data_IF_155560521631
#
_entry.id   IF_155560521631
#
_cell.length_a   1.000
_cell.length_b   1.000
_cell.length_c   1.000
_cell.angle_alpha   90.00
_cell.angle_beta   90.00
_cell.angle_gamma   90.00
#
_symmetry.space_group_name_H-M   'P 1'
#
loop_
_entity.id
_entity.type
_entity.pdbx_description
1 polymer ?
#
# COMPACT_ATOMS: atom_id res chain seq x y z
N UNK A 1 -28.85 2.60 -0.09
CA UNK A 1 -27.98 2.60 0.09
C UNK A 1 -28.32 2.83 2.17
N UNK A 2 -27.44 2.59 2.58
CA UNK A 2 -27.24 2.11 4.36
C UNK A 2 -26.37 3.62 4.56
N UNK A 3 -26.52 4.13 4.96
CA UNK A 3 -25.88 5.45 5.58
C UNK A 3 -24.95 4.89 6.93
N UNK A 4 -24.06 4.53 6.68
CA UNK A 4 -22.80 4.86 7.96
C UNK A 4 -23.42 5.52 8.92
N UNK A 5 -23.94 5.58 9.79
CA UNK A 5 -23.77 6.37 11.32
C UNK A 5 -22.77 6.64 11.83
N UNK A 6 -22.35 7.56 12.47
CA UNK A 6 -21.19 7.70 13.48
C UNK A 6 -21.33 7.62 14.33
N UNK A 7 -20.53 6.38 14.80
CA UNK A 7 -20.54 5.98 16.42
C UNK A 7 -21.92 4.88 16.43
N UNK A 8 -22.13 4.67 15.02
CA UNK A 8 -24.20 3.17 14.96
C UNK A 8 -23.44 2.12 14.28
N UNK A 9 -22.15 2.00 14.31
CA UNK A 9 -21.65 0.53 14.05
C UNK A 9 -20.96 0.24 13.15
N UNK A 10 -19.99 -0.51 13.02
CA UNK A 10 -19.45 -0.90 11.62
C UNK A 10 -19.56 -2.37 11.38
N UNK A 11 -20.33 -2.68 10.31
CA UNK A 11 -21.04 -4.30 10.00
C UNK A 11 -19.23 -4.75 9.66
N UNK A 12 -19.83 -6.17 10.06
CA UNK A 12 -18.51 -6.97 9.53
C UNK A 12 -17.60 -7.21 8.50
N UNK A 13 -18.44 -7.48 7.26
CA UNK A 13 -18.23 -7.16 5.93
C UNK A 13 -17.34 -5.95 5.82
N UNK A 14 -17.54 -4.73 6.38
CA UNK A 14 -17.19 -3.44 6.41
C UNK A 14 -15.57 -3.14 6.67
N UNK A 15 -16.14 -4.29 7.99
CA UNK A 15 -14.24 -4.46 9.05
C UNK A 15 -14.05 -5.26 8.17
N UNK A 16 -14.03 -6.24 7.68
CA UNK A 16 -13.01 -7.19 7.14
C UNK A 16 -12.69 -6.45 5.59
N UNK A 17 -13.22 -6.01 4.90
CA UNK A 17 -13.06 -5.43 3.59
C UNK A 17 -11.72 -4.13 3.75
N UNK A 18 -11.94 -3.45 4.81
CA UNK A 18 -11.22 -2.84 5.11
C UNK A 18 -9.78 -2.74 5.57
N UNK A 19 -9.70 -4.27 6.67
CA UNK A 19 -8.93 -5.04 7.01
C UNK A 19 -7.75 -5.67 6.05
N UNK A 20 -8.49 -6.06 4.90
CA UNK A 20 -8.20 -6.98 3.77
C UNK A 20 -7.46 -5.88 3.14
N UNK A 21 -8.36 -4.73 2.07
CA UNK A 21 -7.52 -3.59 1.29
C UNK A 21 -6.55 -2.84 2.41
N UNK A 22 -6.36 -2.67 3.55
CA UNK A 22 -5.15 -2.04 4.16
C UNK A 22 -4.41 -3.21 3.95
N UNK A 23 -3.98 -4.35 4.21
CA UNK A 23 -3.17 -5.28 4.46
C UNK A 23 -3.09 -5.28 2.54
N UNK A 24 -3.46 -5.56 1.58
CA UNK A 24 -2.88 -5.63 0.35
C UNK A 24 -2.71 -3.92 -0.41
N UNK A 25 -3.20 -3.04 0.24
CA UNK A 25 -2.17 -1.74 0.17
C UNK A 25 -0.85 -1.55 0.60
N UNK A 26 -0.64 -1.76 1.62
CA UNK A 26 0.96 -1.73 2.75
C UNK A 26 1.65 -2.92 2.16
N UNK A 27 0.89 -3.88 1.67
CA UNK A 27 1.73 -4.97 0.93
C UNK A 27 3.04 -4.19 -0.36
N UNK A 28 2.60 -3.52 -0.95
CA UNK A 28 2.74 -2.75 -2.55
C UNK A 28 4.46 -1.84 -1.67
N UNK A 29 4.33 -1.28 -0.48
CA UNK A 29 5.67 -1.12 -0.20
C UNK A 29 6.73 -1.83 0.17
N UNK A 30 6.32 -3.34 0.45
CA UNK A 30 7.57 -4.07 0.40
C UNK A 30 7.68 -5.43 -0.28
N UNK A 31 7.18 -5.03 -1.07
CA UNK A 31 7.21 -6.15 -2.30
C UNK A 31 8.56 -6.29 -2.84
N UNK A 32 9.04 -5.15 -2.90
CA UNK A 32 10.51 -4.73 -3.49
C UNK A 32 11.36 -5.21 -2.73
N UNK A 33 11.52 -5.16 -1.16
CA UNK A 33 12.34 -5.46 -0.77
C UNK A 33 13.30 -7.34 -1.11
N UNK A 34 12.36 -8.22 -1.09
CA UNK A 34 13.03 -9.54 -1.51
C UNK A 34 13.56 -9.69 -3.10
N UNK A 35 12.24 -9.02 -4.00
CA UNK A 35 13.18 -8.64 -5.36
C UNK A 35 13.99 -7.93 -5.34
N UNK A 36 14.95 -7.20 -4.66
CA UNK A 36 16.08 -6.35 -5.04
C UNK A 36 16.96 -6.95 -5.44
N UNK A 37 17.61 -8.24 -4.86
CA UNK A 37 18.59 -9.11 -5.79
C UNK A 37 18.55 -9.79 -7.09
N UNK A 38 17.37 -9.82 -7.36
CA UNK A 38 16.62 -10.29 -8.57
C UNK A 38 16.88 -9.05 -10.02
N UNK A 39 15.95 -8.22 -9.22
CA UNK A 39 16.61 -6.71 -10.18
C UNK A 39 17.91 -6.38 -10.74
N UNK A 40 18.58 -6.21 -8.95
CA UNK A 40 19.55 -6.22 -9.54
C UNK A 40 20.96 -6.94 -10.49
N UNK A 41 20.74 -8.12 -10.70
CA UNK A 41 21.32 -9.03 -11.43
C UNK A 41 20.59 -8.82 -13.16
N UNK A 42 19.38 -9.08 -13.33
CA UNK A 42 18.56 -8.71 -14.39
C UNK A 42 18.88 -7.32 -15.15
N UNK A 43 18.67 -5.89 -14.49
CA UNK A 43 18.75 -4.86 -14.80
C UNK A 43 20.41 -4.34 -15.13
N UNK A 44 21.79 -5.18 -14.38
CA UNK A 44 22.92 -5.12 -14.61
C UNK A 44 23.34 -3.56 -13.55
N UNK A 45 22.42 -3.57 -12.59
CA UNK A 45 23.11 -2.23 -11.60
C UNK A 45 23.62 -2.21 -10.67
N UNK A 46 24.09 -1.73 -9.35
CA UNK A 46 24.59 -1.51 -8.96
C UNK A 46 24.06 -1.89 -7.13
N UNK A 47 24.85 -2.58 -6.45
CA UNK A 47 23.36 -2.93 -5.28
C UNK A 47 23.08 -1.41 -4.90
N UNK A 48 23.79 -0.53 -4.72
CA UNK A 48 23.48 1.04 -4.23
C UNK A 48 22.19 1.16 -5.19
N UNK A 49 22.22 1.31 -6.10
CA UNK A 49 21.00 1.67 -7.20
C UNK A 49 19.41 1.05 -7.02
N UNK A 50 20.11 -0.17 -7.02
CA UNK A 50 18.68 -1.22 -6.31
C UNK A 50 18.65 -1.22 -5.28
N UNK A 51 19.11 -0.44 -3.80
CA UNK A 51 18.67 -0.43 -2.72
C UNK A 51 17.93 0.86 -2.71
N UNK A 52 18.20 1.73 -3.37
CA UNK A 52 17.64 3.04 -3.61
C UNK A 52 16.16 2.86 -4.35
N UNK A 53 15.45 2.23 -4.77
CA UNK A 53 14.33 1.52 -4.75
C UNK A 53 13.25 1.77 -3.71
N UNK A 54 14.00 0.86 -2.47
CA UNK A 54 13.10 0.72 -1.42
C UNK A 54 13.22 2.29 -0.73
N UNK A 55 14.67 2.91 -0.42
CA UNK A 55 14.93 3.66 -0.18
C UNK A 55 13.82 4.91 -0.89
N UNK A 56 13.13 5.44 -1.88
CA UNK A 56 12.52 5.96 -2.25
C UNK A 56 11.14 5.58 -2.18
N UNK A 57 10.93 4.32 -2.54
CA UNK A 57 9.58 3.98 -1.83
C UNK A 57 9.27 4.67 -0.78
N UNK A 58 10.10 4.61 0.89
CA UNK A 58 9.64 4.71 1.46
C UNK A 58 9.35 6.57 1.85
N UNK A 59 10.41 7.28 1.06
CA UNK A 59 10.48 8.88 0.67
C UNK A 59 9.15 9.08 0.39
N UNK A 60 8.64 8.22 -0.30
CA UNK A 60 7.11 8.06 -1.18
C UNK A 60 5.99 8.07 -0.20
N UNK A 61 5.95 7.01 0.68
CA UNK A 61 5.32 7.09 1.91
C UNK A 61 5.11 8.17 2.53
N UNK A 62 6.34 8.70 3.14
CA UNK A 62 6.35 9.63 4.13
C UNK A 62 5.64 10.67 3.44
N UNK A 63 6.13 11.50 2.10
CA UNK A 63 5.40 12.40 1.23
C UNK A 63 4.08 12.05 1.48
N UNK A 64 3.18 10.93 0.86
CA UNK A 64 1.74 10.77 1.03
C UNK A 64 1.25 10.84 2.42
N UNK A 65 2.06 10.44 3.34
CA UNK A 65 1.55 10.61 4.75
C UNK A 65 1.57 12.46 5.08
N UNK A 66 2.31 12.99 5.15
CA UNK A 66 2.19 14.70 5.35
C UNK A 66 1.31 15.40 4.04
N UNK A 67 1.60 14.88 3.12
CA UNK A 67 0.34 15.45 1.99
C UNK A 67 -1.13 15.24 1.67
N UNK A 68 -1.48 13.47 1.47
CA UNK A 68 -2.06 13.64 1.51
C UNK A 68 -3.17 12.93 2.56
N UNK A 69 -2.78 12.26 3.46
CA UNK A 69 -3.38 12.13 4.84
C UNK A 69 -4.60 13.26 4.94
N UNK A 70 -3.28 14.63 5.57
CA UNK A 70 -4.64 16.05 6.13
C UNK A 70 -5.57 15.89 5.07
N UNK A 71 -5.66 16.30 3.45
CA UNK A 71 -6.75 16.72 2.27
C UNK A 71 -7.34 15.42 2.16
N UNK A 72 -7.41 14.02 3.32
CA UNK A 72 -9.04 13.14 3.39
C UNK A 72 -9.69 14.08 4.30
N UNK A 73 -8.96 14.96 5.41
CA UNK A 73 -9.82 16.10 5.99
C UNK A 73 -10.65 17.37 5.45
N UNK A 74 -10.28 17.59 4.33
CA UNK A 74 -10.58 18.63 3.62
C UNK A 74 -11.65 18.38 2.64
N UNK A 75 -11.27 17.07 1.95
CA UNK A 75 -11.74 16.71 0.53
C UNK A 75 -12.36 15.20 0.69
N UNK A 76 -13.76 14.91 0.14
CA UNK A 76 -14.16 13.78 -0.23
C UNK A 76 -13.22 12.81 0.20
N UNK A 77 -12.99 11.99 0.73
CA UNK A 77 -12.14 10.65 1.16
C UNK A 77 -12.23 9.69 0.51
N UNK A 78 -13.57 9.30 -0.34
CA UNK A 78 -13.92 8.85 -1.90
C UNK A 78 -12.89 8.97 -2.54
N UNK A 79 -12.63 10.19 -3.35
CA UNK A 79 -12.36 10.51 -4.11
C UNK A 79 -10.43 10.70 -4.26
N UNK A 80 -10.54 10.46 -3.16
CA UNK A 80 -8.88 10.63 -2.55
C UNK A 80 -8.39 9.13 -2.84
N UNK A 81 -9.61 8.22 -2.02
CA UNK A 81 -9.07 6.57 -2.49
C UNK A 81 -9.14 6.47 -3.63
N UNK A 82 -9.93 6.90 -4.50
CA UNK A 82 -9.76 6.29 -5.71
C UNK A 82 -9.01 7.07 -6.91
N UNK A 83 -8.29 8.08 -6.27
CA UNK A 83 -7.11 8.88 -6.88
C UNK A 83 -6.10 7.80 -6.84
N UNK A 84 -5.86 7.67 -5.62
CA UNK A 84 -4.61 7.00 -5.32
C UNK A 84 -4.56 5.33 -5.70
N UNK A 85 -5.88 5.02 -5.80
CA UNK A 85 -5.51 3.36 -6.27
C UNK A 85 -5.66 3.33 -7.85
N UNK A 86 -5.70 4.47 -9.05
CA UNK A 86 -5.59 4.59 -10.03
C UNK A 86 -4.28 5.05 -10.07
N UNK A 87 -3.79 5.75 -9.50
CA UNK A 87 -2.17 6.12 -9.81
C UNK A 87 -1.60 5.27 -9.06
N UNK A 88 -1.89 4.19 -8.20
CA UNK A 88 -1.03 3.11 -7.17
C UNK A 88 -1.05 2.16 -9.00
N UNK A 89 -2.01 1.49 -9.33
CA UNK A 89 -2.16 0.71 -10.56
C UNK A 89 -1.13 1.24 -11.36
N UNK A 90 -1.40 2.53 -12.21
CA UNK A 90 -0.60 2.88 -13.00
C UNK A 90 1.32 2.97 -12.70
N UNK A 91 1.61 3.21 -11.65
CA UNK A 91 2.70 2.87 -11.19
C UNK A 91 3.36 1.61 -10.96
N UNK A 92 2.28 0.79 -10.34
CA UNK A 92 2.45 -0.93 -10.35
C UNK A 92 3.03 -1.20 -11.67
N UNK A 93 2.23 -0.47 -12.50
CA UNK A 93 2.46 -1.17 -14.27
C UNK A 93 3.77 -0.81 -14.79
N UNK A 94 3.83 0.83 -14.34
CA UNK A 94 5.16 1.21 -14.90
C UNK A 94 6.47 0.58 -14.57
N UNK A 95 6.71 -0.15 -12.85
CA UNK A 95 7.65 -0.74 -12.41
C UNK A 95 7.66 -1.97 -13.43
N UNK A 96 6.63 -2.60 -13.75
CA UNK A 96 6.67 -4.01 -14.08
C UNK A 96 7.18 -3.86 -15.87
N UNK A 97 6.95 -2.34 -16.49
CA UNK A 97 7.09 -2.08 -18.08
C UNK A 97 8.78 -1.51 -18.02
N UNK A 98 9.06 -1.43 -16.77
CA UNK A 98 10.35 -0.10 -16.82
C UNK A 98 11.50 -1.17 -18.13
N UNK A 99 12.17 0.28 -18.56
CA UNK A 99 13.68 -0.89 -19.44
C UNK A 99 14.29 -0.38 -18.14
N UNK A 100 14.22 0.84 -17.44
CA UNK A 100 15.10 0.56 -16.80
C UNK A 100 15.53 1.25 -15.14
N UNK A 101 16.49 1.48 -14.56
CA UNK A 101 15.86 2.12 -13.25
C UNK A 101 15.84 3.15 -12.51
N UNK A 102 15.53 3.97 -13.86
CA UNK A 102 15.59 5.37 -13.56
C UNK A 102 13.12 5.32 -13.40
N UNK A 103 13.13 4.95 -14.38
CA UNK A 103 11.94 4.38 -14.42
C UNK A 103 10.49 3.75 -13.46
N UNK A 104 11.56 2.69 -12.36
CA UNK A 104 11.50 2.39 -11.47
C UNK A 104 11.32 3.10 -10.50
N UNK A 105 12.68 3.90 -10.08
CA UNK A 105 12.31 4.92 -9.36
C UNK A 105 11.53 5.77 -9.08
N UNK A 106 11.24 6.40 -10.41
CA UNK A 106 10.06 7.56 -10.10
C UNK A 106 8.77 6.89 -10.03
N UNK A 107 8.34 5.38 -10.61
CA UNK A 107 6.87 4.62 -10.46
C UNK A 107 7.36 4.36 -9.04
N UNK A 108 8.22 4.17 -8.76
CA UNK A 108 8.43 3.42 -6.46
C UNK A 108 7.93 5.03 -6.02
N UNK A 109 8.47 6.21 -6.06
CA UNK A 109 8.08 6.98 -5.51
C UNK A 109 6.58 7.32 -5.35
N UNK A 110 5.90 7.11 -6.15
CA UNK A 110 4.36 7.26 -6.67
C UNK A 110 3.75 6.13 -6.11
N UNK A 111 4.21 5.11 -6.15
CA UNK A 111 3.99 3.48 -5.28
C UNK A 111 3.39 4.07 -3.85
N UNK A 112 4.80 4.62 -3.39
CA UNK A 112 5.19 5.15 -2.31
C UNK A 112 3.72 5.84 -1.69
N UNK A 113 4.04 7.28 -2.42
CA UNK A 113 3.01 8.10 -2.20
C UNK A 113 1.33 7.21 -2.07
N UNK A 114 1.05 6.54 -3.20
CA UNK A 114 0.07 6.07 -3.07
C UNK A 114 -0.44 4.73 -2.16
N UNK A 115 0.79 4.00 -1.44
CA UNK A 115 0.11 2.94 -0.13
C UNK A 115 -0.22 3.43 0.92
N UNK A 116 -0.29 5.04 1.19
CA UNK A 116 -0.65 5.46 2.57
C UNK A 116 -2.11 5.31 2.76
N UNK A 117 -2.99 4.95 1.92
CA UNK A 117 -4.45 4.49 1.90
C UNK A 117 -4.93 3.82 3.48
N UNK A 118 -4.14 3.59 3.99
CA UNK A 118 -4.60 1.99 4.94
C UNK A 118 -4.58 3.33 6.27
N UNK A 119 -3.44 4.44 6.41
CA UNK A 119 -4.19 5.26 6.92
C UNK A 119 -5.42 5.97 7.31
N UNK A 120 -5.98 5.96 6.40
CA UNK A 120 -7.27 7.08 6.31
C UNK A 120 -8.39 5.33 6.70
N UNK A 121 -7.88 4.65 6.65
CA UNK A 121 -9.07 3.25 7.26
C UNK A 121 -8.87 3.30 8.39
N UNK A 122 -8.13 3.52 8.77
CA UNK A 122 -8.19 3.35 11.06
C UNK A 122 -8.69 4.49 11.48
N UNK A 123 -8.69 5.51 10.80
CA UNK A 123 -10.13 6.82 11.16
C UNK A 123 -11.29 6.36 11.14
N UNK A 124 -11.32 5.97 10.17
CA UNK A 124 -12.71 5.39 9.59
C UNK A 124 -13.12 4.23 10.33
N UNK A 125 -12.81 2.96 11.05
CA UNK A 125 -12.83 2.23 11.58
C UNK A 125 -12.99 3.30 12.82
N UNK A 126 -12.41 3.05 13.76
CA UNK A 126 -12.89 4.23 14.74
C UNK A 126 -14.41 5.46 14.76
N UNK A 127 -14.17 6.17 13.53
CA UNK A 127 -15.35 7.06 13.50
C UNK A 127 -17.08 6.55 13.38
N UNK A 128 -16.75 5.12 12.96
CA UNK A 128 -18.02 4.28 12.36
C UNK A 128 -18.46 3.23 13.14
N UNK A 129 -17.43 2.74 14.48
CA UNK A 129 -17.85 1.84 15.20
C UNK A 129 -18.29 2.79 17.02
N UNK A 130 -19.36 1.15 17.14
CA UNK A 130 -19.97 1.88 18.50
C UNK A 130 -18.80 2.15 19.67
N UNK A 131 -18.73 3.00 20.68
CA UNK A 131 -17.79 3.09 21.26
C UNK A 131 -17.09 2.04 22.14
N UNK A 132 -17.61 0.42 22.79
CA UNK A 132 -18.00 -0.52 23.19
C UNK A 132 -16.64 -1.41 22.70
N UNK A 133 -16.27 -0.97 21.16
CA UNK A 133 -16.32 -1.92 19.92
C UNK A 133 -15.33 -1.28 18.85
N UNK A 134 -14.94 -0.35 19.62
CA UNK A 134 -13.70 0.91 18.99
C UNK A 134 -12.82 0.16 18.67
N UNK A 135 -12.00 -0.31 19.96
CA UNK A 135 -10.51 -0.39 20.11
C UNK A 135 -10.37 -2.06 19.10
N UNK A 136 -12.01 -2.65 19.48
CA UNK A 136 -11.20 -4.29 18.82
C UNK A 136 -11.27 -3.93 17.09
N UNK A 137 -12.15 -2.69 16.73
CA UNK A 137 -12.63 -3.10 15.44
C UNK A 137 -11.34 -2.47 14.55
N UNK A 138 -10.72 -1.16 15.07
CA UNK A 138 -9.04 -0.74 14.71
C UNK A 138 -8.74 -1.41 15.06
N UNK A 139 -8.18 -2.42 15.95
CA UNK A 139 -7.33 -3.55 16.06
C UNK A 139 -7.67 -4.51 14.98
N UNK A 140 -8.47 -4.74 14.12
CA UNK A 140 -9.06 -6.19 13.46
C UNK A 140 -8.20 -5.37 12.31
N UNK A 141 -8.32 -3.73 11.93
CA UNK A 141 -7.71 -2.96 10.46
C UNK A 141 -6.19 -3.17 10.30
N UNK A 142 -6.08 -2.88 12.09
CA UNK A 142 -4.80 -2.98 11.81
C UNK A 142 -3.45 -4.32 11.86
N UNK A 143 -4.29 -5.52 12.49
CA UNK A 143 -3.92 -6.90 12.44
C UNK A 143 -3.89 -7.32 10.83
N UNK A 144 -5.14 -6.64 9.82
CA UNK A 144 -5.01 -6.73 8.55
C UNK A 144 -4.10 -6.37 7.90
N UNK A 145 -3.60 -5.14 8.10
CA UNK A 145 -2.39 -4.15 8.05
C UNK A 145 -0.74 -5.26 7.76
N UNK A 146 -0.77 -5.63 9.11
CA UNK A 146 0.65 -6.25 9.88
C UNK A 146 0.42 -7.52 9.00
N UNK A 147 -0.70 -8.28 8.63
CA UNK A 147 -0.73 -9.84 8.01
C UNK A 147 -0.23 -9.21 6.73
N UNK A 148 -0.46 -8.25 6.07
CA UNK A 148 0.12 -7.71 4.57
C UNK A 148 1.32 -7.28 4.40
N UNK A 149 1.60 -6.83 5.14
CA UNK A 149 3.48 -6.56 5.43
C UNK A 149 3.84 -7.86 5.73
N UNK A 150 3.67 -8.80 6.20
CA UNK A 150 4.55 -10.31 6.64
C UNK A 150 4.27 -10.82 5.34
N UNK A 151 2.65 -11.02 4.55
CA UNK A 151 2.47 -11.89 3.68
C UNK A 151 3.11 -11.53 2.68
N UNK A 152 3.22 -10.35 2.49
CA UNK A 152 4.15 -9.39 0.94
C UNK A 152 5.57 -9.99 0.70
N UNK A 153 6.02 -9.98 2.03
CA UNK A 153 7.56 -10.42 1.72
C UNK A 153 7.70 -12.05 1.49
N UNK A 154 7.02 -13.07 1.81
CA UNK A 154 7.01 -13.92 1.36
C UNK A 154 6.06 -14.43 0.17
N UNK A 155 5.37 -14.00 -0.55
CA UNK A 155 4.65 -13.95 -1.88
C UNK A 155 5.66 -13.45 -2.78
N UNK A 156 6.10 -11.74 -2.40
CA UNK A 156 6.81 -11.56 -3.48
C UNK A 156 8.39 -12.41 -3.32
N UNK A 157 8.93 -13.12 -2.81
CA UNK A 157 10.07 -13.59 -2.79
C UNK A 157 10.11 -15.20 -3.73
N UNK A 158 9.01 -15.68 -3.05
CA UNK A 158 8.38 -16.88 -3.72
C UNK A 158 7.97 -16.49 -5.45
N UNK A 159 7.18 -15.81 -5.99
CA UNK A 159 6.75 -14.97 -7.24
C UNK A 159 8.28 -14.68 -7.68
N UNK A 160 9.04 -13.50 -7.37
CA UNK A 160 10.10 -13.54 -7.77
C UNK A 160 11.53 -14.60 -8.39
N UNK A 161 11.23 -15.35 -7.21
CA UNK A 161 12.69 -16.98 -7.69
C UNK A 161 11.86 -17.79 -8.73
N UNK A 162 10.33 -17.68 -8.93
CA UNK A 162 9.82 -17.97 -9.75
C UNK A 162 9.40 -18.13 -10.97
N UNK A 163 9.00 -16.94 -10.98
CA UNK A 163 8.56 -15.85 -12.29
C UNK A 163 8.94 -15.14 -12.58
N UNK A 164 9.99 -14.57 -11.62
CA UNK A 164 10.72 -13.18 -12.02
C UNK A 164 10.10 -12.10 -11.37
N UNK A 165 10.77 -11.36 -11.01
CA UNK A 165 10.06 -9.80 -10.42
C UNK A 165 8.95 -9.04 -10.95
N UNK A 166 9.24 -9.37 -12.04
CA UNK A 166 8.25 -8.50 -13.28
C UNK A 166 6.49 -8.94 -13.00
N UNK A 167 6.58 -10.26 -12.71
CA UNK A 167 5.33 -10.85 -12.28
C UNK A 167 4.76 -10.71 -11.03
N UNK A 168 5.46 -10.19 -9.97
CA UNK A 168 5.01 -9.28 -8.96
C UNK A 168 4.24 -7.80 -8.84
N UNK A 169 4.40 -7.41 -10.00
CA UNK A 169 3.49 -6.04 -10.25
C UNK A 169 2.85 -5.74 -10.74
N UNK A 170 2.50 -6.90 -11.87
CA UNK A 170 1.07 -7.45 -12.71
C UNK A 170 -0.40 -8.16 -11.74
#
# INVERSE_FOLDING_TARGET
KRDLKENGGLPAHILWTLAIVAGVSVANLYYNQPLLNIMRHELRVSEFKTNLIAMVTQIGYALGLLFIVPLGDLYRRKNIILTNFFLLILSLLAIALAPNIYIIWAASLITGICSMIPQIFVPIASQFSRPENKGRNVGVVISGLLTGILASRVVSGFVGEVLGWREMYF
#
